data_IF_721071209158
#
_entry.id   IF_721071209158
#
_cell.length_a   1.000
_cell.length_b   1.000
_cell.length_c   1.000
_cell.angle_alpha   90.00
_cell.angle_beta   90.00
_cell.angle_gamma   90.00
#
_symmetry.space_group_name_H-M   'P 1'
#
loop_
_entity.id
_entity.type
_entity.pdbx_description
1 polymer ?
#
# COMPACT_ATOMS: atom_id res chain seq x y z
N UNK A 1 -5.89 14.44 28.26
CA UNK A 1 -5.43 13.30 27.98
C UNK A 1 -5.83 13.07 26.99
N UNK A 2 -4.94 13.85 25.89
CA UNK A 2 -4.60 13.27 24.70
C UNK A 2 -3.87 12.25 24.28
N UNK A 3 -4.03 10.84 24.49
CA UNK A 3 -3.30 9.61 24.11
C UNK A 3 -3.45 9.44 22.91
N UNK A 4 -1.61 10.20 22.63
CA UNK A 4 -1.30 9.94 21.53
C UNK A 4 -0.79 8.50 20.93
N UNK A 5 -1.70 7.69 20.65
CA UNK A 5 -1.58 6.28 20.32
C UNK A 5 -0.58 5.98 19.26
N UNK A 6 0.41 5.83 19.64
CA UNK A 6 1.40 4.88 19.12
C UNK A 6 1.62 4.30 17.76
N UNK A 7 1.77 4.96 16.43
CA UNK A 7 1.25 4.31 15.17
C UNK A 7 2.00 2.58 15.36
N UNK A 8 1.17 1.95 15.28
CA UNK A 8 1.33 0.30 14.79
C UNK A 8 2.19 0.17 13.74
N UNK A 9 3.33 -0.35 14.07
CA UNK A 9 4.42 -1.05 12.78
C UNK A 9 3.89 -2.59 12.41
N UNK A 10 2.90 -2.45 11.30
CA UNK A 10 2.47 -3.94 10.91
C UNK A 10 3.48 -4.76 10.22
N UNK A 11 4.76 -4.03 9.32
CA UNK A 11 5.46 -4.53 9.06
C UNK A 11 6.79 -5.72 10.00
N UNK A 12 6.64 -4.73 10.77
CA UNK A 12 7.60 -5.00 12.47
C UNK A 12 6.99 -6.23 13.08
N UNK A 13 5.59 -6.20 12.99
CA UNK A 13 4.33 -7.23 13.76
C UNK A 13 4.49 -8.44 12.74
N UNK A 14 4.45 -8.57 11.52
CA UNK A 14 4.33 -9.71 10.94
C UNK A 14 6.16 -10.49 10.69
N UNK A 15 6.67 -9.66 10.66
CA UNK A 15 8.04 -9.95 10.78
C UNK A 15 8.19 -10.93 11.88
N UNK A 16 8.25 -10.35 13.02
CA UNK A 16 8.36 -10.88 14.22
C UNK A 16 7.48 -12.38 14.36
N UNK A 17 6.77 -11.98 13.90
CA UNK A 17 5.64 -12.99 14.14
C UNK A 17 6.19 -14.33 13.35
N UNK A 18 6.44 -14.37 11.95
CA UNK A 18 7.24 -15.22 11.10
C UNK A 18 6.33 -15.28 10.05
N UNK A 19 5.48 -14.16 10.12
CA UNK A 19 4.64 -14.10 8.62
C UNK A 19 5.24 -13.82 7.52
N UNK A 20 5.97 -12.92 7.91
CA UNK A 20 7.40 -12.41 6.73
C UNK A 20 8.90 -12.82 7.06
N UNK A 21 9.38 -13.48 5.76
CA UNK A 21 10.93 -13.85 6.00
C UNK A 21 11.70 -12.75 6.14
N UNK A 22 11.29 -11.28 5.40
CA UNK A 22 11.73 -10.31 5.49
C UNK A 22 10.63 -9.03 5.01
N UNK A 23 11.56 -7.84 5.39
CA UNK A 23 10.22 -6.45 5.14
C UNK A 23 11.48 -5.66 4.18
N UNK A 24 10.90 -4.70 3.94
CA UNK A 24 11.60 -3.78 2.97
C UNK A 24 11.25 -2.36 2.97
N UNK A 25 12.55 -1.23 3.44
CA UNK A 25 11.91 0.46 3.63
C UNK A 25 12.75 1.32 3.01
N UNK A 26 11.85 2.06 2.39
CA UNK A 26 12.37 2.79 1.80
C UNK A 26 12.53 4.04 2.35
N UNK A 27 13.91 4.84 2.41
CA UNK A 27 14.01 6.01 3.52
C UNK A 27 15.04 6.99 2.69
N UNK A 28 14.96 7.82 3.67
CA UNK A 28 16.55 8.97 2.86
C UNK A 28 17.45 8.31 3.59
N UNK A 29 18.45 9.18 3.42
CA UNK A 29 19.76 8.31 3.68
C UNK A 29 19.97 9.03 5.83
N UNK A 30 19.38 9.94 5.88
CA UNK A 30 19.66 10.18 6.99
C UNK A 30 18.27 9.78 7.95
N UNK A 31 17.48 9.08 7.12
CA UNK A 31 16.04 8.02 8.47
C UNK A 31 16.40 6.70 7.92
N UNK A 32 17.53 6.32 7.48
CA UNK A 32 17.64 4.73 7.01
C UNK A 32 18.99 4.68 8.11
N UNK A 33 19.54 5.06 8.75
CA UNK A 33 20.49 5.00 9.77
C UNK A 33 19.58 4.98 11.07
N UNK A 34 19.01 5.47 11.39
CA UNK A 34 18.21 5.45 13.03
C UNK A 34 17.21 4.32 12.73
N UNK A 35 16.41 4.02 11.11
CA UNK A 35 15.77 2.98 10.92
C UNK A 35 16.46 1.71 11.14
N UNK A 36 18.02 1.55 10.59
CA UNK A 36 18.48 0.68 10.60
C UNK A 36 18.42 -0.16 11.97
N UNK A 37 19.48 0.89 13.05
CA UNK A 37 19.59 1.17 14.70
C UNK A 37 18.66 0.54 15.20
N UNK A 38 17.71 1.21 15.19
CA UNK A 38 16.47 0.22 15.76
C UNK A 38 15.97 -1.07 15.71
N UNK A 39 15.61 -1.50 14.31
CA UNK A 39 15.78 -2.80 13.81
C UNK A 39 17.08 -3.78 14.88
N UNK A 40 18.35 -3.21 14.85
CA UNK A 40 19.02 -3.73 15.48
C UNK A 40 18.81 -3.97 16.98
N UNK A 41 18.44 -3.30 17.34
CA UNK A 41 18.43 -3.14 18.33
C UNK A 41 17.04 -3.97 18.66
N UNK A 42 16.36 -4.09 18.03
CA UNK A 42 15.18 -5.60 18.24
C UNK A 42 16.23 -6.69 18.03
N UNK A 43 17.06 -6.85 17.45
CA UNK A 43 17.60 -8.29 17.40
C UNK A 43 17.14 -8.78 16.25
N UNK A 44 16.92 -7.73 14.86
CA UNK A 44 16.72 -8.11 13.89
C UNK A 44 18.36 -8.35 12.52
N UNK A 45 18.61 -8.55 11.97
CA UNK A 45 19.23 -8.32 10.96
C UNK A 45 18.49 -7.41 10.09
N UNK A 46 19.96 -6.47 9.83
CA UNK A 46 19.54 -5.23 8.62
C UNK A 46 20.67 -5.26 7.84
N UNK A 47 20.62 -4.70 6.60
CA UNK A 47 21.46 -4.76 5.53
C UNK A 47 20.64 -4.04 4.82
N UNK A 48 21.98 -2.89 3.86
CA UNK A 48 21.16 -2.04 3.30
C UNK A 48 21.32 -1.63 1.55
N UNK A 49 20.80 -1.13 0.82
CA UNK A 49 21.34 -0.72 -0.59
C UNK A 49 21.01 0.49 -0.51
N UNK A 50 21.82 1.36 -1.84
CA UNK A 50 21.17 2.73 -2.15
C UNK A 50 20.94 2.53 -3.68
N UNK A 51 19.64 3.57 -4.28
CA UNK A 51 19.22 3.44 -5.42
C UNK A 51 18.47 4.12 -5.65
N UNK A 52 17.81 4.42 -6.79
CA UNK A 52 16.65 4.93 -7.59
C UNK A 52 15.18 3.98 -6.94
N UNK A 53 14.17 5.22 -6.43
CA UNK A 53 13.29 3.99 -6.55
C UNK A 53 11.97 4.84 -6.99
N UNK A 54 10.94 4.17 -6.73
CA UNK A 54 9.15 5.30 -7.21
C UNK A 54 9.64 5.42 -8.65
N UNK A 55 8.73 5.86 -9.60
CA UNK A 55 8.36 6.50 -10.88
C UNK A 55 9.47 7.44 -10.81
N UNK A 56 9.31 8.67 -10.03
CA UNK A 56 10.78 9.49 -10.37
C UNK A 56 11.90 9.08 -10.43
N UNK A 57 12.32 7.81 -9.72
CA UNK A 57 13.78 7.48 -9.45
C UNK A 57 14.43 8.14 -8.43
N UNK A 58 13.83 8.98 -7.53
CA UNK A 58 14.49 9.23 -6.64
C UNK A 58 15.55 8.58 -5.80
N UNK A 59 16.88 9.20 -5.09
CA UNK A 59 17.93 8.38 -4.49
C UNK A 59 17.33 7.98 -3.25
N UNK A 60 16.67 6.74 -3.12
CA UNK A 60 17.16 6.05 -1.24
C UNK A 60 17.56 5.07 -0.68
N UNK A 61 17.60 5.51 0.46
CA UNK A 61 18.19 3.85 0.89
C UNK A 61 17.49 3.04 1.28
N UNK A 62 17.52 1.95 1.10
CA UNK A 62 16.57 0.78 1.36
C UNK A 62 17.37 -0.11 2.20
N UNK A 63 16.10 -0.39 3.06
CA UNK A 63 16.79 -1.09 4.40
C UNK A 63 15.76 -2.56 4.63
N UNK A 64 16.73 -3.62 4.33
CA UNK A 64 16.08 -4.70 4.13
C UNK A 64 16.25 -5.12 5.74
N UNK A 65 15.16 -5.79 6.48
CA UNK A 65 15.33 -6.37 7.56
C UNK A 65 14.64 -7.85 7.51
N UNK A 66 15.18 -8.44 8.49
CA UNK A 66 14.94 -10.23 8.71
C UNK A 66 15.23 -10.57 10.40
N UNK A 67 14.70 -11.75 10.82
CA UNK A 67 15.14 -12.23 11.63
C UNK A 67 16.33 -12.57 11.13
N UNK A 68 17.02 -13.28 9.72
CA UNK A 68 17.36 -14.81 9.74
C UNK A 68 18.32 -13.13 8.73
N UNK A 69 19.97 -13.32 9.01
CA UNK A 69 20.76 -12.43 8.17
C UNK A 69 20.55 -12.93 6.53
N UNK A 70 20.44 -14.16 6.50
CA UNK A 70 20.40 -15.06 5.16
C UNK A 70 19.09 -14.14 4.41
N UNK A 71 17.97 -14.21 4.96
CA UNK A 71 16.93 -13.62 4.12
C UNK A 71 16.65 -11.60 4.02
N UNK A 72 17.70 -11.29 5.14
CA UNK A 72 17.41 -10.19 4.61
C UNK A 72 18.69 -9.65 3.15
N UNK A 73 19.92 -10.45 3.18
CA UNK A 73 20.87 -10.26 2.19
C UNK A 73 20.42 -10.68 0.76
N UNK A 74 19.36 -11.79 0.97
CA UNK A 74 18.26 -12.46 -0.06
C UNK A 74 17.68 -11.39 -0.52
N UNK A 75 16.37 -10.76 0.06
CA UNK A 75 15.94 -9.61 -0.19
C UNK A 75 16.53 -8.29 -1.12
N UNK A 76 17.79 -8.11 -0.63
CA UNK A 76 18.54 -6.94 -1.43
C UNK A 76 19.11 -7.78 -2.53
N UNK A 77 19.96 -8.65 -2.67
CA UNK A 77 20.56 -9.35 -3.38
C UNK A 77 19.18 -9.44 -4.68
N UNK A 78 18.06 -9.60 -4.54
CA UNK A 78 16.84 -9.65 -5.97
C UNK A 78 16.44 -8.29 -5.81
N UNK A 79 16.68 -7.44 -5.07
CA UNK A 79 16.12 -6.27 -5.59
C UNK A 79 17.47 -5.22 -5.96
N UNK A 80 18.51 -6.17 -6.19
CA UNK A 80 19.74 -5.19 -6.30
C UNK A 80 19.96 -5.07 -8.04
N UNK A 81 19.15 -5.53 -9.17
CA UNK A 81 19.31 -5.45 -10.41
C UNK A 81 18.83 -4.54 -10.96
N UNK A 82 17.56 -4.24 -10.10
CA UNK A 82 16.10 -3.15 -9.92
C UNK A 82 16.58 -2.13 -9.89
N UNK A 83 17.79 -1.80 -8.57
CA UNK A 83 18.57 -0.06 -8.73
C UNK A 83 19.45 -0.26 -9.27
N UNK A 84 20.04 -0.65 -10.02
CA UNK A 84 21.51 -1.08 -11.23
C UNK A 84 21.47 0.07 -12.55
N UNK A 85 20.16 0.09 -13.27
CA UNK A 85 20.27 0.38 -14.62
C UNK A 85 18.01 0.16 -15.21
N UNK A 86 18.48 1.04 -16.50
CA UNK A 86 17.25 0.47 -16.96
C UNK A 86 16.70 -0.65 -17.32
N UNK A 87 16.48 -1.58 -16.83
CA UNK A 87 15.90 -2.71 -17.48
C UNK A 87 15.02 -2.81 -18.18
N UNK A 88 14.71 -3.75 -19.19
CA UNK A 88 13.34 -3.92 -19.80
C UNK A 88 12.91 -4.83 -19.06
N UNK A 89 11.30 -4.21 -19.47
CA UNK A 89 10.02 -4.37 -18.72
C UNK A 89 9.50 -6.38 -18.17
N UNK A 90 10.58 -6.89 -18.60
CA UNK A 90 10.81 -8.64 -18.49
C UNK A 90 11.41 -8.78 -17.23
N UNK A 91 12.62 -8.11 -17.48
CA UNK A 91 13.61 -8.06 -16.20
C UNK A 91 12.72 -7.72 -15.07
N UNK A 92 12.52 -6.43 -15.36
CA UNK A 92 12.26 -5.95 -14.33
C UNK A 92 11.00 -6.73 -13.35
N UNK A 93 10.11 -7.33 -14.14
CA UNK A 93 8.90 -8.19 -13.49
C UNK A 93 9.18 -9.40 -13.12
N UNK A 94 10.36 -10.22 -14.22
CA UNK A 94 11.21 -10.92 -13.40
C UNK A 94 11.70 -10.85 -11.79
N UNK A 95 12.61 -9.66 -11.59
CA UNK A 95 13.19 -9.27 -10.45
C UNK A 95 12.61 -8.76 -9.21
N UNK A 96 11.43 -8.25 -10.04
CA UNK A 96 10.20 -7.71 -9.32
C UNK A 96 9.55 -8.65 -8.48
N UNK A 97 9.00 -9.98 -8.92
CA UNK A 97 8.53 -11.06 -8.62
C UNK A 97 9.28 -12.12 -7.49
N UNK A 98 10.69 -11.78 -7.73
CA UNK A 98 11.66 -12.49 -6.88
C UNK A 98 11.61 -11.72 -5.61
N UNK A 99 11.81 -10.46 -5.79
CA UNK A 99 11.63 -9.66 -4.53
C UNK A 99 10.74 -9.24 -3.66
N UNK A 100 9.01 -10.12 -4.46
CA UNK A 100 7.51 -10.37 -3.82
C UNK A 100 7.64 -11.95 -2.98
N UNK A 101 7.78 -12.74 -3.76
CA UNK A 101 8.26 -13.90 -3.17
C UNK A 101 9.31 -14.03 -1.78
N UNK A 102 10.42 -12.93 -1.96
CA UNK A 102 11.14 -12.94 -1.12
C UNK A 102 11.16 -12.10 0.84
N UNK A 103 9.86 -11.17 0.46
CA UNK A 103 9.18 -10.49 1.33
C UNK A 103 8.39 -11.64 1.60
N UNK A 104 7.73 -12.80 1.54
CA UNK A 104 6.49 -13.44 1.84
C UNK A 104 5.34 -13.06 1.40
N UNK A 105 5.24 -12.35 0.26
CA UNK A 105 3.98 -12.10 -0.58
C UNK A 105 3.32 -13.40 -1.07
N UNK A 106 2.12 -13.33 -1.01
CA UNK A 106 1.58 -14.53 -1.87
C UNK A 106 1.53 -14.49 -3.29
N UNK A 107 2.08 -16.00 -3.57
CA UNK A 107 2.45 -16.19 -4.97
C UNK A 107 1.12 -15.62 -6.17
N UNK A 108 0.05 -15.23 -5.69
CA UNK A 108 -1.07 -14.86 -7.04
C UNK A 108 -0.86 -13.65 -7.29
N UNK A 109 -0.51 -12.60 -5.71
CA UNK A 109 -0.66 -10.89 -5.72
C UNK A 109 1.09 -11.22 -6.17
N UNK A 110 1.85 -11.51 -6.37
CA UNK A 110 3.11 -11.40 -6.97
C UNK A 110 2.84 -11.63 -8.80
N UNK A 111 2.14 -13.02 -9.10
CA UNK A 111 1.93 -12.57 -10.18
C UNK A 111 1.43 -11.77 -11.07
N UNK A 112 0.28 -10.86 -9.85
CA UNK A 112 -0.60 -10.06 -10.86
C UNK A 112 0.35 -8.98 -10.58
N UNK A 113 0.73 -8.21 -10.15
CA UNK A 113 1.83 -7.42 -10.00
C UNK A 113 2.92 -7.33 -11.20
N UNK A 114 3.38 -8.69 -11.34
CA UNK A 114 5.05 -8.76 -12.34
C UNK A 114 4.02 -8.49 -13.54
N UNK A 115 2.51 -8.78 -13.90
CA UNK A 115 1.82 -8.98 -14.97
C UNK A 115 1.37 -7.67 -15.06
N UNK A 116 1.33 -6.91 -14.30
CA UNK A 116 1.13 -5.32 -14.16
C UNK A 116 1.98 -4.20 -14.83
N UNK A 117 3.94 -4.82 -14.01
CA UNK A 117 4.97 -4.74 -14.69
C UNK A 117 5.34 -4.72 -16.02
N UNK A 118 5.20 -6.04 -16.68
CA UNK A 118 5.23 -6.12 -18.02
C UNK A 118 4.31 -5.19 -18.70
N UNK A 119 3.10 -5.31 -18.51
CA UNK A 119 2.28 -4.04 -19.31
C UNK A 119 2.22 -2.87 -19.33
N UNK A 120 3.02 -2.50 -18.30
CA UNK A 120 3.13 -0.96 -17.64
C UNK A 120 2.49 -0.77 -16.75
N UNK A 121 3.30 -0.22 -15.36
CA UNK A 121 2.24 -0.07 -14.00
C UNK A 121 1.31 0.53 -14.01
N UNK A 122 1.24 2.19 -15.07
CA UNK A 122 0.50 2.81 -15.18
C UNK A 122 -0.31 2.72 -16.42
N UNK A 123 -0.38 1.65 -17.23
CA UNK A 123 -1.15 1.69 -18.52
C UNK A 123 -2.01 0.51 -17.91
N UNK A 124 -3.63 0.91 -18.17
CA UNK A 124 -4.72 0.25 -18.15
C UNK A 124 -5.25 -0.82 -19.46
N UNK A 125 -4.56 -0.91 -20.48
CA UNK A 125 -4.48 -1.51 -21.52
C UNK A 125 -2.42 -1.27 -21.80
N UNK A 126 -2.49 -2.76 -22.02
CA UNK A 126 -1.24 -2.77 -23.52
C UNK A 126 -1.27 -1.54 -24.84
N UNK A 127 0.00 -0.78 -24.78
CA UNK A 127 0.11 0.45 -25.85
C UNK A 127 -0.76 1.20 -25.41
N UNK A 128 -1.45 1.46 -24.57
CA UNK A 128 -2.06 2.67 -24.05
C UNK A 128 -0.79 4.09 -24.26
N UNK A 129 -1.28 4.96 -24.68
CA UNK A 129 -0.66 6.33 -25.14
C UNK A 129 -0.46 6.56 -23.28
N UNK A 130 -1.55 6.78 -22.85
CA UNK A 130 -1.69 7.89 -21.12
C UNK A 130 -1.40 6.85 -20.40
N UNK A 131 -0.91 7.01 -19.39
CA UNK A 131 -0.57 6.55 -18.38
C UNK A 131 -1.66 7.15 -16.88
N UNK A 132 -1.79 6.57 -16.01
CA UNK A 132 -2.47 7.10 -15.09
C UNK A 132 -1.65 6.23 -13.41
N UNK A 133 -2.49 6.81 -12.43
CA UNK A 133 -1.76 6.48 -11.39
C UNK A 133 -1.61 4.88 -11.05
N UNK A 134 -0.54 4.22 -10.85
CA UNK A 134 0.04 2.79 -10.36
C UNK A 134 -1.31 1.81 -9.65
N UNK A 135 -1.64 3.15 -8.33
CA UNK A 135 -2.36 2.46 -7.37
C UNK A 135 -4.24 2.55 -7.99
N UNK A 136 -4.34 3.33 -9.23
CA UNK A 136 -5.25 3.49 -9.84
C UNK A 136 -5.59 2.05 -10.37
N UNK A 137 -4.68 1.90 -11.44
CA UNK A 137 -4.23 0.70 -12.18
C UNK A 137 -4.59 -0.09 -10.95
N UNK A 138 -3.79 -0.68 -10.38
CA UNK A 138 -3.87 -1.79 -8.91
C UNK A 138 -5.48 -1.87 -8.16
N UNK A 139 -5.98 -0.91 -8.36
CA UNK A 139 -7.51 -1.31 -7.50
C UNK A 139 -8.04 -1.09 -8.72
N UNK A 140 -7.94 -0.96 -9.88
CA UNK A 140 -9.19 -1.91 -10.91
C UNK A 140 -8.96 -2.76 -11.38
N UNK A 141 -7.65 -3.44 -11.45
CA UNK A 141 -6.93 -4.60 -11.76
C UNK A 141 -7.62 -5.51 -10.40
N UNK A 142 -7.77 -4.98 -9.37
CA UNK A 142 -8.12 -6.40 -7.75
C UNK A 142 -9.51 -5.70 -7.82
N UNK A 143 -10.14 -5.05 -8.80
CA UNK A 143 -11.47 -4.83 -7.96
C UNK A 143 -12.37 -5.80 -8.22
N UNK A 144 -13.44 -6.23 -7.16
CA UNK A 144 -14.87 -6.99 -6.85
C UNK A 144 -15.82 -5.85 -6.20
N UNK A 145 -16.98 -6.96 -6.48
CA UNK A 145 -18.47 -5.88 -5.77
C UNK A 145 -17.98 -5.58 -4.42
N UNK A 146 -17.54 -6.84 -3.97
CA UNK A 146 -17.69 -6.74 -2.35
C UNK A 146 -16.09 -6.54 -1.75
N UNK A 147 -15.27 -5.64 -1.73
CA UNK A 147 -14.10 -5.85 -1.53
C UNK A 147 -13.81 -5.56 -0.01
N UNK A 148 -13.01 -6.52 0.74
CA UNK A 148 -12.89 -6.68 2.07
C UNK A 148 -11.73 -5.34 2.65
N UNK A 149 -12.17 -4.57 3.13
CA UNK A 149 -11.84 -3.50 3.74
C UNK A 149 -10.44 -4.52 5.08
N UNK A 150 -9.89 -5.06 4.59
CA UNK A 150 -9.05 -5.89 5.73
C UNK A 150 -7.72 -5.72 4.37
N UNK A 151 -7.87 -5.29 3.17
CA UNK A 151 -7.03 -5.90 2.13
C UNK A 151 -7.13 -3.62 1.47
N UNK A 152 -7.86 -3.15 2.32
CA UNK A 152 -7.99 -1.78 1.89
C UNK A 152 -6.37 -1.32 2.09
N UNK A 153 -5.33 -1.65 0.73
CA UNK A 153 -3.76 -1.05 1.26
C UNK A 153 -3.57 0.24 0.44
N UNK A 154 -4.79 1.25 0.06
CA UNK A 154 -4.55 2.47 -0.59
C UNK A 154 -4.29 3.49 0.59
N UNK A 155 -4.11 3.19 1.41
CA UNK A 155 -3.80 4.45 2.64
C UNK A 155 -2.36 3.99 2.70
N UNK A 156 -1.26 3.56 2.30
CA UNK A 156 0.05 3.47 2.43
C UNK A 156 0.80 4.99 3.08
N UNK A 157 -0.12 6.01 2.06
CA UNK A 157 1.13 6.76 2.55
C UNK A 157 0.19 7.63 4.13
N UNK A 158 -0.79 7.22 4.43
CA UNK A 158 -1.45 7.47 5.92
C UNK A 158 -1.13 6.58 6.90
N UNK A 159 -0.07 5.71 6.30
CA UNK A 159 0.27 4.05 7.37
C UNK A 159 -1.14 3.59 7.93
N UNK A 160 -1.80 3.87 7.24
CA UNK A 160 -2.79 2.57 7.64
C UNK A 160 -3.34 1.24 6.74
N UNK A 161 -2.87 0.15 6.43
CA UNK A 161 -2.74 -0.78 5.91
C UNK A 161 -2.72 -2.32 7.21
N UNK A 162 -3.18 -3.16 6.85
CA UNK A 162 -3.28 -4.53 7.43
C UNK A 162 -2.00 -5.07 5.86
N UNK A 163 -2.14 -5.79 5.02
CA UNK A 163 -1.27 -5.59 4.02
C UNK A 163 -0.19 -4.88 3.22
N UNK A 164 0.95 -5.08 2.83
CA UNK A 164 1.61 -3.85 2.21
C UNK A 164 2.54 -4.13 1.26
N UNK A 165 1.41 -5.35 0.36
CA UNK A 165 1.72 -5.64 -1.39
C UNK A 165 0.21 -5.20 -1.54
N UNK A 166 -0.08 -5.24 -2.83
CA UNK A 166 -0.89 -5.40 -3.99
C UNK A 166 -1.54 -6.56 -4.07
N UNK A 167 -3.14 -6.11 -3.69
CA UNK A 167 -3.65 -7.57 -3.59
C UNK A 167 -4.00 -7.89 -4.97
N UNK A 168 -4.30 -8.99 -5.60
CA UNK A 168 -4.77 -9.59 -6.90
C UNK A 168 -5.90 -9.22 -7.15
N UNK A 169 -6.96 -9.50 -5.98
CA UNK A 169 -8.48 -9.03 -5.78
C UNK A 169 -8.76 -8.43 -4.11
N UNK A 170 -9.58 -7.93 -4.48
CA UNK A 170 -9.52 -7.03 -2.77
C UNK A 170 -11.04 -8.54 -2.30
N UNK A 171 -10.96 -9.59 -2.95
CA UNK A 171 -11.44 -10.77 -2.18
C UNK A 171 -10.65 -11.98 -1.93
N UNK A 172 -9.21 -11.48 -2.38
CA UNK A 172 -7.98 -12.70 -2.17
C UNK A 172 -8.14 -13.33 -1.38
N UNK A 173 -8.78 -14.81 -0.99
CA UNK A 173 -8.43 -15.57 0.54
C UNK A 173 -6.54 -15.85 1.31
N UNK A 174 -5.66 -15.89 0.05
CA UNK A 174 -4.48 -16.05 0.67
C UNK A 174 -4.20 -14.54 1.70
N UNK A 175 -4.06 -13.59 0.73
CA UNK A 175 -4.20 -12.16 1.36
C UNK A 175 -5.02 -12.06 2.45
N UNK A 176 -6.00 -12.31 2.50
CA UNK A 176 -7.04 -12.51 3.85
C UNK A 176 -6.99 -13.13 5.09
N UNK A 177 -6.02 -14.44 4.70
CA UNK A 177 -5.26 -15.07 5.92
C UNK A 177 -4.26 -14.26 6.18
N UNK A 178 -3.38 -13.80 5.60
CA UNK A 178 -2.49 -13.20 6.07
C UNK A 178 -2.78 -11.62 6.55
N UNK A 179 -3.83 -11.12 6.12
CA UNK A 179 -4.00 -9.72 6.73
C UNK A 179 -5.17 -10.32 8.30
N UNK A 180 -5.80 -11.03 8.30
CA UNK A 180 -6.89 -11.58 9.35
C UNK A 180 -5.51 -11.84 10.70
N UNK A 181 -4.36 -12.51 9.89
CA UNK A 181 -3.18 -12.93 11.11
C UNK A 181 -2.74 -11.66 11.63
N UNK A 182 -2.26 -10.48 10.67
CA UNK A 182 -1.68 -8.95 10.74
C UNK A 182 -2.38 -8.43 11.80
N UNK A 183 -3.93 -8.76 12.09
CA UNK A 183 -5.33 -7.74 12.64
C UNK A 183 -4.97 -8.64 14.05
N UNK A 184 -5.14 -9.45 13.89
CA UNK A 184 -4.67 -10.16 15.86
C UNK A 184 -3.79 -9.87 16.48
N UNK A 185 -2.68 -9.93 15.33
CA UNK A 185 -1.17 -9.17 16.09
C UNK A 185 -1.39 -7.64 16.25
N UNK A 186 -1.88 -7.22 15.76
CA UNK A 186 -2.53 -5.47 16.16
C UNK A 186 -3.00 -5.57 17.39
N UNK A 187 -4.46 -6.18 17.48
CA UNK A 187 -5.09 -6.05 18.32
C UNK A 187 -4.45 -6.24 19.52
N UNK A 188 -3.53 -7.67 19.57
CA UNK A 188 -2.65 -8.34 21.03
C UNK A 188 -1.64 -7.03 21.37
N UNK A 189 -1.02 -6.23 20.16
CA UNK A 189 -0.38 -5.29 20.82
C UNK A 189 -0.68 -4.14 21.07
N UNK A 190 -1.82 -3.68 20.07
CA UNK A 190 -2.31 -2.10 21.09
C UNK A 190 -3.81 -2.52 20.41
N UNK A 191 -4.51 -2.54 20.83
CA UNK A 191 -5.93 -3.11 20.94
C UNK A 191 -6.81 -1.80 20.38
N UNK A 192 -6.72 -0.31 21.14
CA UNK A 192 -7.27 0.79 21.29
C UNK A 192 -7.29 1.44 19.54
N UNK A 193 -5.32 0.87 19.25
CA UNK A 193 -5.03 1.56 17.95
C UNK A 193 -5.56 0.79 16.81
N UNK A 194 -5.85 -0.72 17.24
CA UNK A 194 -6.08 -1.44 15.90
C UNK A 194 -7.81 -1.25 16.18
N UNK A 195 -8.12 -0.92 16.75
CA UNK A 195 -10.06 -0.50 16.69
C UNK A 195 -9.83 0.89 15.60
N UNK A 196 -9.19 1.62 15.99
CA UNK A 196 -8.90 3.26 14.75
C UNK A 196 -8.11 2.83 13.56
N UNK A 197 -7.27 1.53 13.33
CA UNK A 197 -7.02 1.33 12.29
C UNK A 197 -8.58 0.51 11.26
N UNK A 198 -8.93 -0.43 12.41
CA UNK A 198 -10.24 -1.34 11.28
C UNK A 198 -11.25 0.17 10.95
N UNK A 199 -11.44 1.00 12.15
CA UNK A 199 -12.63 2.31 11.66
C UNK A 199 -11.65 3.03 10.27
N UNK A 200 -10.82 2.89 10.43
CA UNK A 200 -10.17 4.02 9.13
C UNK A 200 -10.17 2.86 7.79
N UNK A 201 -10.10 1.66 8.19
CA UNK A 201 -9.78 0.58 6.50
C UNK A 201 -11.30 0.37 6.24
N UNK A 202 -12.49 0.16 6.98
CA UNK A 202 -13.80 -0.02 6.64
C UNK A 202 -14.09 0.99 6.15
N UNK A 203 -13.66 2.47 5.91
CA UNK A 203 -14.46 3.21 5.06
C UNK A 203 -14.58 3.23 3.73
N UNK A 204 -15.59 3.95 3.00
CA UNK A 204 -15.75 3.82 1.76
C UNK A 204 -14.55 4.57 1.45
N UNK A 205 -13.50 4.03 0.23
CA UNK A 205 -12.92 5.14 -1.00
C UNK A 205 -12.97 5.47 -1.54
N UNK A 206 -12.94 6.71 -2.51
CA UNK A 206 -12.91 7.23 -3.78
C UNK A 206 -11.66 7.39 -4.25
N UNK A 207 -11.23 6.73 -5.41
CA UNK A 207 -9.64 6.83 -5.94
C UNK A 207 -9.38 7.55 -7.34
N UNK A 208 -9.28 8.46 -7.75
CA UNK A 208 -8.84 8.95 -9.18
C UNK A 208 -7.84 8.61 -9.69
N UNK A 209 -7.99 8.57 -10.97
CA UNK A 209 -7.12 8.56 -12.47
C UNK A 209 -5.80 8.85 -11.70
N UNK A 210 -5.93 9.89 -11.29
CA UNK A 210 -4.33 11.09 -10.51
C UNK A 210 -3.99 10.24 -9.57
N UNK A 211 -4.46 9.45 -8.90
CA UNK A 211 -4.20 8.74 -7.34
C UNK A 211 -4.81 9.62 -6.33
N UNK A 212 -5.66 10.31 -6.63
CA UNK A 212 -6.13 11.55 -5.23
C UNK A 212 -7.18 10.41 -4.45
N UNK A 213 -7.12 10.70 -3.22
CA UNK A 213 -8.11 9.76 -2.26
C UNK A 213 -9.01 10.39 -1.73
N UNK A 214 -9.94 10.14 -1.51
CA UNK A 214 -11.08 10.78 -0.26
C UNK A 214 -11.83 9.72 0.13
N UNK A 215 -12.03 9.40 1.72
CA UNK A 215 -13.09 8.89 2.13
C UNK A 215 -14.20 9.09 1.84
N UNK A 216 -15.43 8.59 1.45
CA UNK A 216 -16.64 8.90 1.07
C UNK A 216 -17.99 8.31 2.19
N UNK A 217 -18.74 9.08 2.59
CA UNK A 217 -19.96 8.76 3.32
C UNK A 217 -21.03 8.39 1.94
N UNK A 218 -21.83 7.52 1.91
CA UNK A 218 -22.66 7.09 1.02
C UNK A 218 -24.48 7.00 1.06
N UNK A 219 -24.53 7.60 0.66
CA UNK A 219 -26.33 7.41 0.29
C UNK A 219 -26.34 6.31 -0.37
N UNK A 220 -27.11 5.40 0.43
CA UNK A 220 -27.09 3.86 -0.21
C UNK A 220 -28.77 3.83 -0.82
N UNK A 221 -29.67 4.64 -0.71
CA UNK A 221 -30.71 4.77 -0.57
C UNK A 221 -31.27 5.02 -1.96
N UNK A 222 -30.20 5.70 -2.83
CA UNK A 222 -30.72 6.19 -3.75
C UNK A 222 -30.08 5.03 -5.26
N UNK A 223 -30.17 4.86 -6.90
CA UNK A 223 -29.95 4.08 -7.54
C UNK A 223 -29.11 5.21 -8.58
N UNK A 224 -28.46 5.85 -9.18
CA UNK A 224 -27.03 5.17 -8.64
C UNK A 224 -26.74 5.78 -6.81
N UNK A 225 -25.83 4.79 -6.35
CA UNK A 225 -25.47 5.55 -4.81
C UNK A 225 -24.31 6.60 -4.96
N UNK A 226 -24.26 7.41 -4.04
CA UNK A 226 -24.57 8.72 -3.74
C UNK A 226 -23.70 8.89 -2.64
N UNK A 227 -22.12 9.94 -3.06
CA UNK A 227 -21.54 10.17 -2.06
C UNK A 227 -22.30 11.52 -1.61
N UNK A 228 -22.22 11.63 0.05
CA UNK A 228 -22.89 12.87 0.36
C UNK A 228 -22.27 13.51 1.32
N UNK A 229 -21.05 12.91 1.82
CA UNK A 229 -19.80 13.39 2.24
C UNK A 229 -18.75 13.24 1.88
N UNK A 230 -17.28 14.24 1.70
CA UNK A 230 -16.38 13.22 1.70
C UNK A 230 -15.09 14.16 2.44
N UNK A 231 -14.05 13.25 2.63
CA UNK A 231 -13.31 13.99 3.96
C UNK A 231 -11.38 13.07 3.24
N UNK A 232 -10.76 14.23 2.84
CA UNK A 232 -9.25 13.67 3.00
C UNK A 232 -8.43 12.83 3.68
N UNK A 233 -8.23 11.51 3.48
CA UNK A 233 -7.69 10.55 4.26
C UNK A 233 -6.46 11.85 5.24
N UNK A 234 -6.14 10.73 6.50
CA UNK A 234 -5.32 11.93 7.09
C UNK A 234 -4.61 10.95 7.78
N UNK A 235 -2.89 10.84 8.15
CA UNK A 235 -1.77 10.41 8.72
C UNK A 235 -2.71 10.25 10.29
N UNK A 236 -2.23 9.25 11.11
CA UNK A 236 -2.39 9.03 12.45
C UNK A 236 -1.69 10.54 13.53
N UNK A 237 -0.66 10.94 12.35
CA UNK A 237 0.53 12.16 12.91
C UNK A 237 -0.79 13.64 12.65
N UNK A 238 -1.01 14.21 13.96
CA UNK A 238 -2.12 15.16 13.75
C UNK A 238 -1.23 16.56 13.25
N UNK A 239 -0.01 16.28 13.13
CA UNK A 239 1.27 17.37 12.48
C UNK A 239 1.24 17.52 10.74
N UNK A 240 0.97 16.38 10.29
CA UNK A 240 0.41 15.56 8.96
C UNK A 240 -0.13 16.19 8.46
N UNK A 241 -0.32 17.20 7.24
CA UNK A 241 -0.85 17.73 6.29
C UNK A 241 -1.54 16.83 5.46
N UNK A 242 -2.61 17.08 4.77
CA UNK A 242 -3.11 15.97 4.00
C UNK A 242 -2.66 16.32 2.36
N UNK A 243 -2.57 15.30 1.48
CA UNK A 243 -2.40 15.50 0.50
C UNK A 243 -3.03 16.67 -0.64
N UNK A 244 -2.99 17.58 -1.24
CA UNK A 244 -3.98 18.60 -1.87
C UNK A 244 -4.44 18.40 -2.83
N UNK A 245 -4.15 17.44 -3.20
CA UNK A 245 -4.96 17.03 -4.21
C UNK A 245 -6.13 16.09 -3.92
N UNK A 246 -5.96 15.23 -2.21
CA UNK A 246 -6.74 14.63 -1.63
C UNK A 246 -7.93 15.69 -0.98
N UNK A 247 -7.60 16.43 -0.54
CA UNK A 247 -8.40 18.00 -0.11
C UNK A 247 -9.12 18.20 -0.94
N UNK A 248 -8.68 18.40 -2.53
CA UNK A 248 -9.46 19.34 -3.71
C UNK A 248 -10.62 18.17 -4.16
N UNK A 249 -10.36 16.95 -4.03
CA UNK A 249 -10.75 15.72 -4.29
C UNK A 249 -11.93 15.68 -3.10
N UNK A 250 -12.02 15.63 -1.76
CA UNK A 250 -12.69 15.61 -1.13
C UNK A 250 -13.95 17.11 -0.64
N UNK A 251 -13.55 18.02 -1.44
CA UNK A 251 -14.16 18.85 -1.74
C UNK A 251 -15.12 19.26 -2.37
N UNK A 252 -14.77 18.43 -3.63
CA UNK A 252 -15.80 18.07 -5.02
C UNK A 252 -17.01 17.04 -4.92
N UNK A 253 -16.30 15.66 -3.77
CA UNK A 253 -17.20 14.98 -4.03
C UNK A 253 -18.46 14.99 -4.03
N UNK A 254 -19.05 15.40 -3.09
CA UNK A 254 -20.65 15.42 -2.44
C UNK A 254 -21.29 16.27 -3.38
N UNK A 255 -20.86 17.03 -4.80
CA UNK A 255 -21.44 17.80 -5.60
C UNK A 255 -21.49 17.64 -6.87
N UNK A 256 -20.98 16.45 -6.87
CA UNK A 256 -20.80 15.84 -8.52
C UNK A 256 -20.88 14.32 -8.81
N UNK A 257 -21.72 13.74 -9.89
CA UNK A 257 -21.35 12.61 -10.45
C UNK A 257 -20.05 11.96 -10.21
N UNK A 258 -19.57 10.61 -10.14
CA UNK A 258 -18.12 10.15 -9.97
C UNK A 258 -17.97 10.19 -11.24
N UNK A 259 -19.01 10.17 -12.24
CA UNK A 259 -18.76 10.25 -13.76
C UNK A 259 -18.31 11.52 -14.58
N UNK A 260 -18.48 12.84 -13.05
CA UNK A 260 -17.86 14.16 -13.73
C UNK A 260 -16.44 14.02 -13.10
N UNK A 261 -16.06 12.90 -12.79
CA UNK A 261 -14.53 13.79 -12.01
C UNK A 261 -13.29 12.94 -13.28
N UNK A 262 -13.37 12.94 -14.10
CA UNK A 262 -12.23 12.60 -15.45
C UNK A 262 -12.99 11.29 -15.85
N UNK A 263 -11.93 11.36 -17.04
CA UNK A 263 -11.83 10.07 -17.83
C UNK A 263 -10.21 9.64 -17.65
N UNK A 264 -10.33 8.41 -17.38
CA UNK A 264 -11.13 7.55 -16.76
C UNK A 264 -11.72 7.66 -15.65
N UNK A 265 -13.03 7.49 -15.12
CA UNK A 265 -13.93 7.82 -13.95
C UNK A 265 -13.02 7.06 -12.88
N UNK A 266 -13.56 7.80 -11.84
CA UNK A 266 -13.02 7.71 -10.13
C UNK A 266 -13.22 5.78 -9.77
N UNK A 267 -12.63 5.23 -9.14
CA UNK A 267 -13.46 4.38 -8.46
C UNK A 267 -13.74 4.47 -6.59
N UNK A 268 -15.18 3.61 -7.14
CA UNK A 268 -15.56 3.51 -5.35
C UNK A 268 -15.21 2.36 -5.07
N UNK A 269 -14.24 2.18 -3.96
CA UNK A 269 -14.07 1.11 -2.95
C UNK A 269 -15.21 1.29 -2.20
N UNK A 270 -16.06 0.30 -2.03
CA UNK A 270 -17.36 0.21 -0.50
C UNK A 270 -16.85 -0.60 0.28
N UNK A 271 -15.46 -0.72 1.11
CA UNK A 271 -15.05 -1.55 2.14
C UNK A 271 -15.65 -1.44 2.96
N UNK A 272 -17.47 -1.00 3.30
CA UNK A 272 -18.38 -1.07 4.70
C UNK A 272 -18.88 -1.91 4.68
N UNK A 273 -19.72 -2.53 2.77
CA UNK A 273 -20.35 -3.68 2.51
C UNK A 273 -20.66 -4.68 3.01
#
# INVERSE_FOLDING_TARGET
>A
MHGGHQRIDVEWLALAAGLKPAIRIAATALEASAIAGRFQAMGAAVVTARGPVGVHRHEHTLVYVARDPEAAAAARAAERPLLATHLPPRDKAYYAGELGRRLGYPRCCVDAFTARILRGPGKLRAGDRDSVHEDYVAARDAFVARPDWRLNNLLLRQHLRLVTFEPCRYDCGLALAFAAEVLRLCQASDAPAAHVLVDRLQRPLVLTAAGARAWARLDRGTTPVRVVAAEAPRATDPAARPDPADEALAARLPRLALSELGDPPPLLLDFSA
#
